data_IF_632649722514
#
_entry.id   IF_632649722514
#
_cell.length_a   1.000
_cell.length_b   1.000
_cell.length_c   1.000
_cell.angle_alpha   90.00
_cell.angle_beta   90.00
_cell.angle_gamma   90.00
#
_symmetry.space_group_name_H-M   'P 1'
#
loop_
_entity.id
_entity.type
_entity.pdbx_description
1 polymer ?
#
# COMPACT_ATOMS: atom_id res chain seq x y z
N UNK A 1 18.10 58.03 -19.40
CA UNK A 1 17.17 56.59 -18.81
C UNK A 1 18.29 55.56 -19.20
N UNK A 2 18.96 55.07 -18.85
CA UNK A 2 19.95 54.34 -18.90
C UNK A 2 20.87 54.07 -17.72
N UNK A 3 21.58 53.26 -16.85
CA UNK A 3 22.84 53.46 -15.50
C UNK A 3 21.98 53.13 -14.34
N UNK A 4 20.92 52.51 -14.74
CA UNK A 4 20.70 51.74 -12.95
C UNK A 4 21.15 50.06 -12.65
N UNK A 5 21.72 49.89 -13.33
CA UNK A 5 22.71 48.86 -13.20
C UNK A 5 23.93 48.61 -13.63
N UNK A 6 24.89 49.37 -12.12
CA UNK A 6 25.80 49.10 -12.31
C UNK A 6 26.40 48.92 -10.81
N UNK A 7 25.93 47.90 -9.57
CA UNK A 7 26.07 48.68 -8.19
C UNK A 7 26.42 46.65 -7.99
N UNK A 8 27.56 46.39 -8.15
CA UNK A 8 27.83 44.72 -7.92
C UNK A 8 27.24 43.94 -6.64
N UNK A 9 27.16 44.81 -5.73
CA UNK A 9 26.68 44.70 -4.23
C UNK A 9 25.39 43.85 -4.08
N UNK A 10 24.64 45.18 -5.14
CA UNK A 10 23.05 45.16 -4.97
C UNK A 10 22.52 43.49 -6.46
N UNK A 11 22.98 43.75 -7.22
CA UNK A 11 23.09 42.72 -7.99
C UNK A 11 22.99 41.24 -7.41
N UNK A 12 23.99 40.82 -6.55
CA UNK A 12 24.78 40.15 -5.65
C UNK A 12 23.23 39.76 -5.02
N UNK A 13 22.56 40.45 -4.31
CA UNK A 13 21.68 40.62 -3.27
C UNK A 13 20.01 40.13 -3.51
N UNK A 14 19.86 40.70 -4.94
CA UNK A 14 18.72 40.18 -6.18
C UNK A 14 19.09 38.76 -6.21
N UNK A 15 20.21 38.13 -6.59
CA UNK A 15 20.19 37.13 -7.43
C UNK A 15 20.06 36.15 -5.94
N UNK A 16 20.76 36.31 -4.84
CA UNK A 16 20.46 35.64 -3.64
C UNK A 16 19.08 35.17 -2.90
N UNK A 17 18.45 36.39 -3.04
CA UNK A 17 16.99 36.59 -2.86
C UNK A 17 16.47 35.11 -3.82
N UNK A 18 16.36 35.39 -5.30
CA UNK A 18 15.85 34.77 -5.97
C UNK A 18 16.97 32.82 -5.51
N UNK A 19 17.83 33.06 -5.52
CA UNK A 19 18.44 31.62 -4.88
C UNK A 19 17.62 30.62 -4.13
N UNK A 20 17.21 31.51 -2.92
CA UNK A 20 16.51 31.23 -1.58
C UNK A 20 15.35 30.43 -1.69
N UNK A 21 14.25 31.60 -2.63
CA UNK A 21 13.22 31.33 -3.13
C UNK A 21 13.05 29.44 -4.29
N UNK A 22 14.34 29.55 -5.04
CA UNK A 22 14.12 28.38 -5.56
C UNK A 22 14.43 27.20 -5.10
N UNK A 23 15.26 27.18 -3.83
CA UNK A 23 15.93 26.42 -2.67
C UNK A 23 14.47 25.62 -2.26
N UNK A 24 13.80 26.73 -1.52
CA UNK A 24 12.57 26.87 -0.45
C UNK A 24 11.82 26.00 -1.66
N UNK A 25 11.24 25.94 -2.77
CA UNK A 25 10.62 25.47 -3.84
C UNK A 25 11.13 23.96 -3.90
N UNK A 26 12.20 24.17 -3.98
CA UNK A 26 12.76 22.48 -4.51
C UNK A 26 12.58 21.71 -3.12
N UNK A 27 12.94 22.67 -1.51
CA UNK A 27 12.93 21.74 -0.38
C UNK A 27 11.64 21.27 -0.32
N UNK A 28 10.35 21.61 -0.68
CA UNK A 28 9.48 21.37 -0.04
C UNK A 28 8.63 20.47 -1.55
N UNK A 29 9.17 20.28 -2.54
CA UNK A 29 9.20 19.08 -3.33
C UNK A 29 10.02 17.95 -3.08
N UNK A 30 11.22 17.73 -2.57
CA UNK A 30 11.26 16.95 -2.07
C UNK A 30 10.74 16.36 -1.00
N UNK A 31 10.37 17.16 -0.16
CA UNK A 31 9.71 16.53 1.39
C UNK A 31 8.71 15.92 0.42
N UNK A 32 7.78 16.61 0.10
CA UNK A 32 6.70 16.05 -0.52
C UNK A 32 6.66 14.77 -1.11
N UNK A 33 7.64 14.69 -2.42
CA UNK A 33 7.62 13.04 -3.06
C UNK A 33 8.69 12.00 -2.03
N UNK A 34 9.11 12.76 -0.98
CA UNK A 34 9.62 11.92 0.03
C UNK A 34 8.73 11.00 0.70
N UNK A 35 8.21 12.03 1.15
CA UNK A 35 6.76 11.38 2.15
C UNK A 35 6.08 10.62 1.19
N UNK A 36 5.31 10.93 0.12
CA UNK A 36 4.74 9.95 -0.86
C UNK A 36 5.42 8.79 -1.14
N UNK A 37 6.60 8.84 -1.17
CA UNK A 37 7.48 7.47 -1.23
C UNK A 37 7.42 6.56 -0.34
N UNK A 38 7.95 7.05 0.84
CA UNK A 38 7.64 6.35 2.34
C UNK A 38 6.10 6.05 2.41
N UNK A 39 5.21 6.63 2.63
CA UNK A 39 3.95 6.40 2.94
C UNK A 39 3.45 4.84 1.99
N UNK A 40 3.99 5.20 0.39
CA UNK A 40 3.59 4.11 -0.27
C UNK A 40 4.29 2.99 -0.24
N UNK A 41 5.70 2.81 0.24
CA UNK A 41 6.17 1.49 0.64
C UNK A 41 5.84 1.04 1.97
N UNK A 42 5.14 2.06 2.94
CA UNK A 42 4.70 1.35 4.20
C UNK A 42 3.40 0.91 3.92
N UNK A 43 2.44 1.31 2.97
CA UNK A 43 1.19 0.48 2.54
C UNK A 43 0.99 -0.51 1.72
N UNK A 44 2.40 -0.39 0.85
CA UNK A 44 2.80 -1.97 0.28
C UNK A 44 2.92 -3.13 1.35
N UNK A 45 3.76 -2.51 2.58
CA UNK A 45 4.13 -3.78 3.26
C UNK A 45 2.75 -3.95 4.03
N UNK A 46 2.02 -3.15 4.53
CA UNK A 46 0.69 -3.13 4.89
C UNK A 46 -0.17 -4.16 4.47
N UNK A 47 -0.38 -3.77 3.38
CA UNK A 47 -1.39 -4.51 2.72
C UNK A 47 -0.57 -6.42 2.14
N UNK A 48 0.46 -6.05 1.99
CA UNK A 48 1.22 -7.49 2.13
C UNK A 48 1.30 -8.24 3.70
N UNK A 49 1.12 -7.87 4.72
CA UNK A 49 1.03 -7.87 6.42
C UNK A 49 -0.77 -8.60 6.47
N UNK A 50 -1.47 -7.94 5.80
CA UNK A 50 -2.79 -8.14 5.40
C UNK A 50 -3.28 -9.15 4.70
N UNK A 51 -2.65 -9.72 3.71
CA UNK A 51 -2.82 -10.84 2.39
C UNK A 51 -1.97 -11.91 3.54
N UNK A 52 -1.02 -11.59 3.96
CA UNK A 52 -0.50 -13.16 5.14
C UNK A 52 -1.38 -13.34 6.31
N UNK A 53 -1.73 -11.89 6.73
CA UNK A 53 -2.74 -12.54 7.27
C UNK A 53 -4.23 -13.40 7.44
N UNK A 54 -4.57 -13.03 5.75
CA UNK A 54 -5.88 -13.34 5.03
C UNK A 54 -5.42 -14.81 4.76
N UNK A 55 -4.34 -15.22 4.66
CA UNK A 55 -4.23 -16.81 3.92
C UNK A 55 -3.45 -17.37 5.35
N UNK A 56 -3.55 -16.67 6.75
CA UNK A 56 -3.40 -17.67 8.23
C UNK A 56 -4.39 -18.17 8.34
N UNK A 57 -5.90 -17.84 7.97
CA UNK A 57 -7.10 -17.97 8.52
C UNK A 57 -7.70 -19.47 7.84
N UNK A 58 -6.68 -20.27 8.27
CA UNK A 58 -6.67 -21.45 8.16
C UNK A 58 -8.15 -22.20 8.78
N UNK A 59 -8.64 -22.63 7.60
CA UNK A 59 -9.77 -23.79 8.34
C UNK A 59 -9.32 -24.98 9.77
N UNK A 60 -9.97 -25.02 10.80
CA UNK A 60 -9.33 -25.65 11.72
C UNK A 60 -10.62 -27.21 11.26
N UNK A 61 -10.57 -27.70 10.58
CA UNK A 61 -11.57 -28.41 10.14
C UNK A 61 -10.55 -29.76 10.26
N UNK A 62 -11.47 -31.51 10.08
CA UNK A 62 -10.79 -32.59 10.04
C UNK A 62 -9.40 -32.94 9.29
N UNK A 63 -9.32 -31.65 7.81
CA UNK A 63 -8.79 -32.06 7.06
C UNK A 63 -7.51 -31.62 6.94
N UNK A 64 -7.18 -30.91 7.93
CA UNK A 64 -6.24 -30.41 8.52
C UNK A 64 -5.13 -31.54 9.25
N UNK A 65 -6.00 -32.27 9.88
CA UNK A 65 -4.78 -33.39 10.60
C UNK A 65 -4.37 -34.24 9.46
N UNK A 66 -5.33 -34.28 8.14
CA UNK A 66 -4.73 -34.65 7.03
C UNK A 66 -3.47 -33.78 6.47
N UNK A 67 -3.04 -33.10 6.44
CA UNK A 67 -1.88 -32.15 6.08
C UNK A 67 -2.94 -31.23 4.91
N UNK A 68 -4.21 -31.13 5.09
CA UNK A 68 -4.75 -30.29 3.82
C UNK A 68 -5.28 -28.39 4.34
N UNK A 69 -4.22 -27.73 3.96
CA UNK A 69 -4.44 -26.39 4.88
C UNK A 69 -5.98 -26.04 3.59
N UNK A 70 -6.73 -25.60 4.14
CA UNK A 70 -8.20 -24.78 3.32
C UNK A 70 -7.74 -22.93 4.33
N UNK A 71 -8.64 -22.30 3.75
CA UNK A 71 -8.75 -21.53 4.20
C UNK A 71 -9.98 -20.73 4.22
N UNK A 72 -10.27 -20.17 5.31
CA UNK A 72 -12.25 -19.79 5.83
C UNK A 72 -11.93 -18.60 4.80
N UNK A 73 -12.57 -18.32 4.18
CA UNK A 73 -12.57 -17.20 2.87
C UNK A 73 -13.41 -16.18 4.18
N UNK A 74 -14.30 -16.35 4.80
CA UNK A 74 -15.16 -15.29 5.81
C UNK A 74 -13.75 -14.90 6.95
N UNK A 75 -13.24 -15.47 7.70
CA UNK A 75 -12.53 -15.43 8.11
C UNK A 75 -10.96 -14.70 7.76
N UNK A 76 -10.89 -14.48 6.58
CA UNK A 76 -9.72 -14.75 5.43
C UNK A 76 -10.27 -13.10 5.49
N UNK A 77 -11.33 -12.63 5.21
CA UNK A 77 -11.86 -11.51 4.51
C UNK A 77 -11.68 -10.35 5.78
N UNK A 78 -12.05 -11.21 6.95
CA UNK A 78 -12.16 -9.92 8.19
C UNK A 78 -10.23 -9.75 9.19
N UNK A 79 -9.66 -10.90 8.53
CA UNK A 79 -8.69 -10.57 8.81
C UNK A 79 -7.60 -9.45 7.79
N UNK A 80 -7.87 -9.57 6.90
CA UNK A 80 -7.20 -8.98 5.85
C UNK A 80 -7.75 -7.14 5.89
N UNK A 81 -9.30 -7.09 6.53
CA UNK A 81 -9.29 -5.61 7.09
C UNK A 81 -9.25 -4.84 7.93
N UNK A 82 -9.19 -5.73 8.90
CA UNK A 82 -8.49 -5.58 10.11
C UNK A 82 -7.01 -5.25 10.46
N UNK A 83 -6.09 -6.40 9.60
CA UNK A 83 -4.24 -5.71 9.34
C UNK A 83 -4.65 -4.70 8.41
N UNK A 84 -5.51 -4.57 7.62
CA UNK A 84 -5.23 -3.44 6.41
C UNK A 84 -5.53 -1.80 7.28
N UNK A 85 -6.83 -2.12 7.96
CA UNK A 85 -6.99 -0.96 8.86
C UNK A 85 -6.30 -0.15 9.60
N UNK A 86 -5.88 -1.63 10.89
CA UNK A 86 -4.85 -1.04 11.73
C UNK A 86 -3.36 -0.61 11.06
N UNK A 87 -2.77 -1.04 9.70
CA UNK A 87 -1.65 -0.80 9.41
C UNK A 87 -1.44 0.81 8.74
N UNK A 88 -2.32 0.89 8.10
CA UNK A 88 -2.64 2.67 7.23
C UNK A 88 -3.28 3.03 8.15
N UNK A 89 -4.20 2.81 9.18
CA UNK A 89 -4.64 4.40 9.96
C UNK A 89 -6.09 4.49 9.68
N UNK A 90 -7.04 3.23 9.25
CA UNK A 90 -8.52 3.32 8.93
C UNK A 90 -9.05 3.16 10.41
N UNK A 91 -10.46 3.56 10.10
CA UNK A 91 -11.28 3.16 10.70
C UNK A 91 -11.84 1.15 10.60
N UNK A 92 -11.83 0.33 11.42
CA UNK A 92 -11.63 -0.64 11.32
C UNK A 92 -13.15 -1.39 10.84
N UNK A 93 -14.16 -0.70 10.98
CA UNK A 93 -15.70 -1.21 10.48
C UNK A 93 -15.59 -0.78 9.31
N UNK A 94 -15.63 0.94 9.14
CA UNK A 94 -16.13 1.71 7.64
C UNK A 94 -14.97 1.41 7.00
N UNK A 95 -13.37 1.49 7.15
CA UNK A 95 -12.63 1.70 6.88
C UNK A 95 -12.28 2.78 6.03
N UNK A 96 -12.52 4.28 6.74
CA UNK A 96 -12.81 5.36 6.74
C UNK A 96 -11.00 5.73 6.97
N UNK A 97 -10.16 6.59 6.47
CA UNK A 97 -9.17 7.17 6.93
C UNK A 97 -9.39 7.70 8.50
N UNK A 98 -8.95 7.54 9.56
CA UNK A 98 -8.64 8.43 10.52
C UNK A 98 -8.23 9.51 10.48
N UNK A 99 -8.99 10.52 11.76
CA UNK A 99 -8.17 11.92 11.15
C UNK A 99 -7.37 12.25 11.17
N UNK A 100 -6.31 11.52 12.28
CA UNK A 100 -4.87 11.22 12.65
C UNK A 100 -4.31 10.18 12.15
N UNK A 101 -2.82 9.99 11.86
CA UNK A 101 -2.35 9.08 11.66
C UNK A 101 -2.76 8.09 10.30
N UNK A 102 -3.73 8.15 9.67
CA UNK A 102 -3.52 8.34 8.20
C UNK A 102 -2.72 8.32 7.28
N UNK A 103 -2.15 6.92 6.38
CA UNK A 103 -1.41 7.35 5.10
C UNK A 103 -2.23 7.60 3.83
N UNK A 104 -3.78 7.16 4.35
CA UNK A 104 -4.39 7.44 3.13
C UNK A 104 -4.96 8.92 2.97
N UNK A 105 -5.68 9.50 2.20
CA UNK A 105 -6.75 10.36 1.93
C UNK A 105 -8.10 10.09 1.85
N UNK A 106 -8.23 8.87 1.52
CA UNK A 106 -9.90 8.27 1.33
C UNK A 106 -10.00 6.72 1.57
N UNK A 107 -10.94 6.99 1.60
CA UNK A 107 -11.41 5.14 1.55
C UNK A 107 -10.54 4.59 0.36
N UNK A 108 -9.83 3.65 0.63
CA UNK A 108 -9.50 2.30 -0.25
C UNK A 108 -10.79 1.22 -0.45
N UNK A 109 -10.56 1.55 -1.99
CA UNK A 109 -11.12 0.53 -2.97
C UNK A 109 -10.53 -1.28 -3.30
N UNK A 110 -11.42 -1.69 -2.12
CA UNK A 110 -10.58 -3.36 -2.48
C UNK A 110 -11.61 -3.63 -4.22
N UNK A 111 -10.87 -3.90 -4.94
CA UNK A 111 -11.04 -3.73 -6.20
C UNK A 111 -11.41 -5.78 -6.23
N UNK A 112 -10.57 -6.07 -5.70
CA UNK A 112 -10.51 -7.71 -5.87
C UNK A 112 -10.33 -8.51 -4.51
N UNK A 113 -10.56 -9.26 -4.16
CA UNK A 113 -10.14 -10.18 -2.75
C UNK A 113 -11.11 -11.19 -2.90
N UNK A 114 -9.88 -12.61 -3.06
CA UNK A 114 -10.01 -13.95 -4.07
C UNK A 114 -9.63 -14.83 -2.75
N UNK A 115 -9.98 -15.63 -2.44
CA UNK A 115 -9.77 -16.57 -1.69
C UNK A 115 -9.38 -18.40 -2.72
N UNK A 116 -8.71 -18.24 -2.99
CA UNK A 116 -8.56 -19.59 -3.64
C UNK A 116 -8.24 -21.07 -3.05
N UNK A 117 -8.66 -22.21 -2.95
CA UNK A 117 -8.49 -23.61 -2.13
C UNK A 117 -8.47 -24.71 -3.12
N UNK A 118 -8.59 -24.45 -4.05
CA UNK A 118 -8.33 -25.70 -4.98
C UNK A 118 -7.54 -25.47 -6.38
N UNK A 119 -6.30 -25.94 -5.82
CA UNK A 119 -5.36 -26.01 -6.70
C UNK A 119 -4.70 -27.39 -6.48
N UNK A 120 -3.71 -27.17 -7.64
CA UNK A 120 -3.03 -26.07 -8.62
C UNK A 120 -4.34 -25.57 -9.67
N UNK A 121 -3.93 -24.22 -9.50
CA UNK A 121 -5.40 -23.68 -10.34
C UNK A 121 -4.99 -22.84 -11.33
N UNK A 122 -5.41 -22.20 -12.65
CA UNK A 122 -5.13 -20.88 -13.05
C UNK A 122 -5.98 -20.03 -12.49
N UNK A 123 -6.05 -19.04 -12.21
CA UNK A 123 -7.11 -17.75 -11.79
C UNK A 123 -6.68 -16.45 -12.88
N UNK A 124 -7.68 -15.73 -13.28
CA UNK A 124 -7.70 -14.82 -14.12
C UNK A 124 -8.38 -14.15 -12.85
N UNK A 125 -7.44 -12.30 -13.43
CA UNK A 125 -7.63 -11.46 -12.38
C UNK A 125 -7.79 -10.24 -13.19
N UNK A 126 -9.43 -10.14 -13.24
CA UNK A 126 -9.96 -8.90 -13.83
C UNK A 126 -9.32 -7.71 -13.41
N UNK A 127 -9.22 -7.29 -12.35
CA UNK A 127 -9.03 -6.16 -11.86
C UNK A 127 -7.37 -5.72 -12.67
N UNK A 128 -6.46 -7.05 -12.88
CA UNK A 128 -5.00 -6.73 -13.16
C UNK A 128 -4.87 -6.71 -14.63
N UNK A 129 -5.99 -7.26 -15.23
CA UNK A 129 -5.96 -8.17 -17.01
C UNK A 129 -4.91 -9.29 -17.00
N UNK A 130 -4.82 -9.75 -16.12
CA UNK A 130 -3.69 -10.88 -16.12
C UNK A 130 -3.73 -12.00 -15.63
N UNK A 131 -3.48 -13.19 -15.43
CA UNK A 131 -3.49 -14.76 -15.09
C UNK A 131 -2.46 -14.97 -14.04
N UNK A 132 -3.08 -15.70 -12.85
CA UNK A 132 -1.80 -16.23 -12.09
C UNK A 132 -1.92 -17.97 -11.47
N UNK A 133 -0.91 -18.65 -11.37
CA UNK A 133 -0.88 -19.91 -10.60
C UNK A 133 -0.68 -20.28 -9.73
N UNK A 134 -1.59 -20.34 -8.95
CA UNK A 134 -2.23 -20.86 -7.68
C UNK A 134 -1.78 -22.63 -7.48
N UNK A 135 -0.06 -22.90 -6.99
CA UNK A 135 0.26 -24.30 -6.50
C UNK A 135 -0.80 -24.57 -5.14
N UNK A 136 -1.13 -23.67 -4.68
CA UNK A 136 -1.42 -23.59 -3.14
C UNK A 136 -2.10 -23.34 -2.34
N UNK A 137 -3.22 -23.40 -1.62
CA UNK A 137 -4.33 -22.27 -1.28
C UNK A 137 -3.79 -21.39 -0.82
N UNK A 138 -4.58 -20.14 -1.39
CA UNK A 138 -4.01 -18.75 -1.69
C UNK A 138 -5.08 -17.25 -1.30
N UNK A 139 -4.49 -16.56 -1.15
CA UNK A 139 -5.42 -15.10 -1.65
C UNK A 139 -4.80 -14.03 -2.06
N UNK A 140 -5.65 -13.88 -2.88
CA UNK A 140 -5.40 -12.73 -3.61
C UNK A 140 -5.67 -11.25 -3.57
N UNK A 141 -5.31 -10.06 -3.27
CA UNK A 141 -6.26 -8.94 -2.95
C UNK A 141 -5.67 -7.75 -3.81
N UNK A 142 -6.31 -6.97 -4.69
CA UNK A 142 -6.02 -5.68 -5.14
C UNK A 142 -7.19 -5.10 -4.73
N UNK A 143 -6.18 -3.55 -4.76
CA UNK A 143 -6.60 -2.32 -3.45
C UNK A 143 -5.86 -1.26 -4.26
N UNK A 144 -6.99 -0.48 -4.23
CA UNK A 144 -6.86 1.19 -5.29
C UNK A 144 -6.73 2.08 -3.93
N UNK A 145 -5.87 3.04 -3.89
CA UNK A 145 -5.60 3.44 -2.89
C UNK A 145 -5.13 5.23 -2.89
N UNK A 146 -5.39 5.93 -2.28
CA UNK A 146 -4.93 7.50 -2.94
C UNK A 146 -3.95 7.74 -1.10
N UNK A 147 -2.24 7.55 -1.70
CA UNK A 147 -1.83 7.79 -0.18
C UNK A 147 -1.12 9.32 -0.29
N UNK A 148 -1.22 9.79 0.99
CA UNK A 148 -1.01 10.92 1.53
C UNK A 148 0.10 11.38 1.29
N UNK A 149 0.89 12.88 0.62
CA UNK A 149 2.29 13.41 1.12
C UNK A 149 2.02 14.30 2.04
N UNK A 150 2.91 15.09 2.37
CA UNK A 150 3.09 16.56 2.39
C UNK A 150 1.89 17.74 2.01
N UNK A 151 2.19 17.30 1.02
CA UNK A 151 0.95 18.84 0.54
C UNK A 151 0.18 17.97 -0.59
N UNK A 152 1.02 16.93 -1.22
CA UNK A 152 0.34 16.29 -2.59
C UNK A 152 -0.35 15.06 -2.12
N UNK A 153 -1.57 14.40 -2.69
CA UNK A 153 -2.09 13.17 -2.97
C UNK A 153 -1.55 11.96 -4.48
N UNK A 154 -1.31 11.03 -4.58
CA UNK A 154 -1.66 9.91 -5.26
C UNK A 154 -2.21 8.94 -5.44
N UNK A 155 -2.76 7.96 -6.38
CA UNK A 155 -3.43 7.11 -6.50
C UNK A 155 -2.42 6.00 -6.48
N UNK A 156 -2.85 4.64 -6.64
CA UNK A 156 -2.20 3.71 -6.90
C UNK A 156 -2.52 2.36 -6.35
N UNK A 157 -2.74 1.15 -7.59
CA UNK A 157 -3.59 0.43 -7.76
C UNK A 157 -2.37 -0.79 -7.01
N UNK A 158 -2.59 -1.21 -6.13
CA UNK A 158 -1.41 -2.00 -5.62
C UNK A 158 -2.16 -4.12 -5.40
N UNK A 159 -1.10 -4.80 -5.64
CA UNK A 159 -1.88 -6.22 -5.01
C UNK A 159 -0.53 -7.12 -4.73
N UNK A 160 -1.47 -7.80 -4.39
CA UNK A 160 -0.50 -8.81 -3.38
C UNK A 160 -1.07 -10.30 -2.82
N UNK A 161 -0.42 -11.35 -3.23
CA UNK A 161 -0.99 -12.69 -3.19
C UNK A 161 0.28 -13.14 -2.29
N UNK A 162 -0.60 -14.47 -1.33
CA UNK A 162 -0.29 -14.77 -0.21
C UNK A 162 -0.87 -16.29 -0.33
N UNK A 163 0.45 -17.39 -0.02
CA UNK A 163 -0.33 -19.07 -0.02
C UNK A 163 -0.50 -19.05 1.45
N UNK A 164 -0.81 -20.15 1.75
CA UNK A 164 -1.29 -20.88 3.14
C UNK A 164 -0.20 -21.62 3.58
N UNK A 165 0.79 -21.85 2.86
CA UNK A 165 2.11 -22.61 3.67
C UNK A 165 2.96 -22.59 4.59
N UNK A 166 2.48 -23.55 5.56
CA UNK A 166 3.56 -23.44 6.38
C UNK A 166 4.69 -24.21 6.20
N UNK A 167 6.03 -23.49 5.78
CA UNK A 167 7.08 -24.49 5.71
C UNK A 167 7.69 -24.57 7.12
N UNK A 168 7.23 -25.73 8.35
CA UNK A 168 8.45 -26.28 9.11
C UNK A 168 9.78 -25.94 8.80
N UNK A 169 10.25 -25.13 9.91
CA UNK A 169 11.43 -24.76 9.78
C UNK A 169 12.06 -26.06 11.10
N UNK A 170 12.19 -26.87 10.84
CA UNK A 170 12.70 -28.05 11.54
C UNK A 170 13.02 -29.14 10.33
N UNK A 171 14.11 -29.07 9.89
CA UNK A 171 14.79 -30.22 9.41
C UNK A 171 16.32 -30.32 10.34
#
# INVERSE_FOLDING_TARGET
>A
MKNYIHNEKGSLSIWFIIIVFVFLGIAVLVMDFGSLYMNNKTVKESLNRAVKAAALAINENEHLAEGIFTIDPARAEVNFKQILAENIGLNEVTLDPLPTGSLVTEKPEIKEFVVENSTPTTYFSPALKNSFIFEHPSVLAVVRIKVKGVFSSRTFTLYKLSSSQLTSVYE
#
